data_IF_179940300910
#
_entry.id   IF_179940300910
#
_cell.length_a   1.000
_cell.length_b   1.000
_cell.length_c   1.000
_cell.angle_alpha   90.00
_cell.angle_beta   90.00
_cell.angle_gamma   90.00
#
_symmetry.space_group_name_H-M   'P 1'
#
loop_
_entity.id
_entity.type
_entity.pdbx_description
1 polymer ?
#
# COMPACT_ATOMS: atom_id res chain seq x y z
N UNK A 1 -16.47 12.22 10.42
CA UNK A 1 -15.49 10.93 10.06
C UNK A 1 -15.85 10.99 8.71
N UNK A 2 -15.02 11.78 7.86
CA UNK A 2 -15.30 11.47 5.96
C UNK A 2 -14.92 9.60 6.02
N UNK A 3 -16.06 8.79 5.56
CA UNK A 3 -15.52 7.41 5.04
C UNK A 3 -14.44 7.71 3.83
N UNK A 4 -13.13 7.50 4.26
CA UNK A 4 -12.50 7.32 2.61
C UNK A 4 -12.70 6.78 2.10
N UNK A 5 -13.03 7.77 1.01
CA UNK A 5 -13.40 6.97 -0.21
C UNK A 5 -12.92 5.64 -0.78
N UNK A 6 -13.75 4.83 -1.18
CA UNK A 6 -13.52 3.71 -1.83
C UNK A 6 -12.28 4.05 -2.90
N UNK A 7 -10.99 3.59 -3.12
CA UNK A 7 -9.93 3.54 -4.39
C UNK A 7 -10.60 2.66 -5.61
N UNK A 8 -11.63 1.58 -4.90
CA UNK A 8 -11.70 0.24 -5.97
C UNK A 8 -12.59 -0.73 -5.38
N UNK A 9 -12.97 -1.28 -5.86
CA UNK A 9 -13.80 -2.39 -5.63
C UNK A 9 -12.52 -3.88 -5.59
N UNK A 10 -13.09 -4.84 -4.98
CA UNK A 10 -12.44 -5.77 -4.71
C UNK A 10 -11.86 -6.77 -6.23
N UNK A 11 -12.88 -6.68 -6.96
CA UNK A 11 -13.11 -7.49 -8.72
C UNK A 11 -11.97 -6.42 -9.40
N UNK A 12 -12.17 -5.08 -8.86
CA UNK A 12 -11.16 -4.47 -9.77
C UNK A 12 -10.03 -4.42 -8.78
N UNK A 13 -9.42 -4.34 -7.84
CA UNK A 13 -7.93 -4.88 -6.97
C UNK A 13 -7.48 -6.14 -7.76
N UNK A 14 -8.29 -7.11 -7.93
CA UNK A 14 -7.77 -8.85 -8.26
C UNK A 14 -7.48 -8.82 -10.10
N UNK A 15 -8.15 -7.48 -10.40
CA UNK A 15 -8.13 -7.55 -11.93
C UNK A 15 -6.70 -6.89 -11.90
N UNK A 16 -6.26 -6.03 -11.06
CA UNK A 16 -4.92 -4.83 -11.30
C UNK A 16 -3.81 -5.60 -10.81
N UNK A 17 -4.12 -6.50 -9.54
CA UNK A 17 -2.98 -7.44 -9.18
C UNK A 17 -2.70 -7.87 -10.27
N UNK A 18 -3.52 -9.02 -10.67
CA UNK A 18 -2.93 -10.02 -11.85
C UNK A 18 -2.42 -9.18 -13.42
N UNK A 19 -2.74 -8.06 -13.48
CA UNK A 19 -2.38 -7.52 -14.50
C UNK A 19 -0.86 -6.88 -14.18
N UNK A 20 -0.86 -6.16 -12.89
CA UNK A 20 0.58 -5.93 -11.94
C UNK A 20 1.87 -7.15 -11.94
N UNK A 21 1.09 -8.03 -12.10
CA UNK A 21 1.95 -9.37 -11.96
C UNK A 21 2.52 -9.41 -13.46
N UNK A 22 1.95 -9.86 -13.94
CA UNK A 22 2.10 -9.86 -15.42
C UNK A 22 3.05 -8.97 -16.01
N UNK A 23 3.85 -7.83 -15.65
CA UNK A 23 4.58 -6.70 -15.72
C UNK A 23 5.91 -6.90 -15.11
N UNK A 24 5.52 -8.13 -14.87
CA UNK A 24 7.77 -8.40 -13.80
C UNK A 24 8.15 -8.01 -12.98
N UNK A 25 7.43 -7.06 -11.80
CA UNK A 25 7.37 -6.85 -11.03
C UNK A 25 8.32 -6.94 -10.28
N UNK A 26 9.40 -6.47 -9.22
CA UNK A 26 10.38 -6.83 -8.10
C UNK A 26 9.79 -7.94 -7.24
N UNK A 27 9.87 -8.95 -7.08
CA UNK A 27 9.34 -10.29 -5.82
C UNK A 27 9.14 -9.35 -4.31
N UNK A 28 9.85 -8.49 -4.23
CA UNK A 28 9.78 -7.88 -2.98
C UNK A 28 8.43 -6.48 -2.88
N UNK A 29 7.85 -6.54 -3.90
CA UNK A 29 6.66 -5.84 -4.17
C UNK A 29 5.29 -6.81 -3.71
N UNK A 30 5.39 -7.65 -4.02
CA UNK A 30 4.00 -8.74 -3.58
C UNK A 30 4.53 -9.28 -2.07
N UNK A 31 5.80 -9.23 -1.80
CA UNK A 31 6.05 -9.45 -0.41
C UNK A 31 5.77 -8.54 0.65
N UNK A 32 5.64 -7.25 0.09
CA UNK A 32 5.39 -6.15 0.94
C UNK A 32 3.65 -6.25 1.20
N UNK A 33 3.20 -6.38 -0.03
CA UNK A 33 1.63 -6.70 0.26
C UNK A 33 1.21 -8.02 1.50
N UNK A 34 2.13 -8.70 1.30
CA UNK A 34 1.45 -10.05 2.09
C UNK A 34 1.50 -10.07 3.38
N UNK A 35 3.71 -9.12 3.40
CA UNK A 35 3.68 -8.70 4.98
C UNK A 35 2.46 -7.87 5.75
N UNK A 36 2.01 -6.78 4.80
CA UNK A 36 1.03 -5.73 5.62
C UNK A 36 -0.39 -6.60 5.90
N UNK A 37 -0.87 -7.36 4.73
CA UNK A 37 -1.88 -8.31 4.84
C UNK A 37 -1.99 -9.27 6.11
N UNK A 38 -0.71 -9.63 6.84
CA UNK A 38 -1.05 -10.77 7.57
C UNK A 38 -0.38 -9.81 8.72
N UNK A 39 0.20 -8.65 8.69
CA UNK A 39 0.29 -7.64 10.06
C UNK A 39 -0.64 -7.43 11.34
N UNK A 40 -1.29 -7.83 12.30
CA UNK A 40 -2.06 -7.23 12.85
C UNK A 40 -2.63 -5.75 12.70
N UNK A 41 -3.71 -6.12 12.65
CA UNK A 41 -4.91 -4.93 12.21
C UNK A 41 -4.75 -4.34 10.37
N UNK A 42 -4.16 -5.20 10.23
CA UNK A 42 -3.55 -4.99 8.55
C UNK A 42 -2.65 -3.87 8.24
N UNK A 43 -1.99 -3.39 9.39
CA UNK A 43 -1.59 -2.52 9.90
C UNK A 43 0.48 -2.48 9.84
N UNK A 44 0.81 -1.41 9.30
CA UNK A 44 2.54 -1.34 9.16
C UNK A 44 3.23 -0.50 9.19
N UNK A 45 4.32 -0.74 9.84
CA UNK A 45 5.14 1.02 9.69
C UNK A 45 6.24 0.58 8.41
N UNK A 46 6.43 1.52 8.12
CA UNK A 46 7.99 1.46 7.03
C UNK A 46 9.14 0.67 7.14
N UNK A 47 9.33 0.63 8.81
CA UNK A 47 10.55 0.28 9.28
C UNK A 47 10.16 -1.71 9.24
N UNK A 48 9.01 -1.86 9.33
CA UNK A 48 8.04 -3.47 9.55
C UNK A 48 8.14 -3.63 7.97
N UNK A 49 8.16 -3.04 7.47
CA UNK A 49 7.93 -3.54 5.94
C UNK A 49 9.46 -4.14 5.41
N UNK A 50 10.27 -2.76 5.53
CA UNK A 50 11.68 -2.83 5.59
C UNK A 50 12.53 -4.18 5.79
N UNK A 51 12.01 -4.60 7.21
CA UNK A 51 12.29 -6.06 7.77
C UNK A 51 11.71 -7.19 7.47
N UNK A 52 10.26 -6.97 6.66
CA UNK A 52 9.66 -8.02 6.22
C UNK A 52 10.91 -8.47 4.56
N UNK A 53 10.85 -7.60 4.08
CA UNK A 53 11.26 -8.07 2.78
C UNK A 53 12.95 -7.73 2.56
N UNK A 54 13.81 -7.44 3.65
CA UNK A 54 15.33 -7.18 3.77
C UNK A 54 15.86 -6.28 3.35
N UNK A 55 15.57 -5.18 3.23
CA UNK A 55 15.64 -3.80 2.93
C UNK A 55 16.56 -3.40 4.18
N UNK A 56 17.62 -2.32 4.17
CA UNK A 56 18.22 -1.84 5.00
C UNK A 56 17.73 -0.36 5.88
N UNK A 57 16.70 0.31 5.17
CA UNK A 57 16.32 1.26 5.37
C UNK A 57 15.01 1.28 5.51
N UNK A 58 14.07 1.89 5.81
CA UNK A 58 13.11 2.41 6.07
C UNK A 58 12.26 3.45 4.50
N UNK A 59 13.78 4.10 3.81
CA UNK A 59 13.22 4.80 3.43
C UNK A 59 13.28 4.13 1.99
N UNK A 60 14.04 2.89 1.94
CA UNK A 60 14.35 2.47 0.85
C UNK A 60 12.63 1.64 0.72
N UNK A 61 12.21 0.90 1.49
CA UNK A 61 10.75 0.61 2.12
C UNK A 61 9.78 1.17 1.34
N UNK A 62 9.53 3.07 1.90
CA UNK A 62 9.12 3.66 1.42
C UNK A 62 8.66 3.99 0.09
N UNK A 63 9.93 3.95 -0.50
CA UNK A 63 10.03 4.30 -1.94
C UNK A 63 9.42 3.06 -2.85
N UNK A 64 10.04 1.78 -2.55
CA UNK A 64 8.97 0.75 -3.35
C UNK A 64 7.12 0.17 -2.86
N UNK A 65 7.14 1.13 -1.88
CA UNK A 65 5.56 0.65 -1.39
C UNK A 65 5.27 1.75 -1.76
N UNK A 66 5.72 2.90 -2.23
CA UNK A 66 5.08 4.16 -3.04
C UNK A 66 5.36 3.89 -4.36
N UNK A 67 6.13 3.00 -4.80
CA UNK A 67 6.40 2.87 -6.39
C UNK A 67 4.92 1.87 -6.86
N UNK A 68 4.99 0.81 -5.75
CA UNK A 68 4.50 -0.54 -6.17
C UNK A 68 2.49 0.54 -6.12
N UNK A 69 2.95 1.33 -5.08
CA UNK A 69 1.22 1.96 -5.01
C UNK A 69 0.67 2.80 -6.51
N UNK A 70 1.48 3.42 -6.86
CA UNK A 70 1.70 4.38 -8.38
C UNK A 70 1.45 3.20 -9.45
N UNK A 71 2.22 2.31 -9.90
CA UNK A 71 1.59 1.45 -10.89
C UNK A 71 0.55 0.51 -10.69
N UNK A 72 0.08 0.24 -9.31
CA UNK A 72 -1.14 0.05 -9.05
C UNK A 72 -2.27 0.62 -9.24
N UNK A 73 -2.11 1.91 -9.33
CA UNK A 73 -3.60 3.49 -8.98
C UNK A 73 -2.77 3.53 -10.76
N UNK A 74 -2.16 3.06 -11.77
CA UNK A 74 -2.18 3.22 -12.99
C UNK A 74 -2.88 2.41 -14.10
N UNK A 75 -3.56 1.41 -13.40
CA UNK A 75 -4.15 0.03 -13.50
C UNK A 75 -5.66 0.48 -13.31
N UNK A 76 -5.56 0.86 -12.02
CA UNK A 76 -7.05 1.18 -11.35
C UNK A 76 -7.69 2.65 -12.18
N UNK A 77 -6.82 3.16 -12.79
CA UNK A 77 -7.24 4.73 -13.38
C UNK A 77 -7.70 5.45 -11.97
N UNK A 78 -6.69 5.39 -10.94
CA UNK A 78 -7.00 5.84 -9.63
C UNK A 78 -5.99 7.66 -9.81
N UNK A 79 -6.01 8.64 -9.49
CA UNK A 79 -5.12 9.14 -8.78
C UNK A 79 -5.72 10.05 -7.33
N UNK A 80 -4.55 10.08 -6.49
CA UNK A 80 -4.78 10.34 -5.20
C UNK A 80 -4.91 11.69 -4.70
N UNK A 81 -5.62 12.36 -3.61
CA UNK A 81 -5.80 13.85 -3.77
C UNK A 81 -5.08 14.22 -2.61
N UNK A 82 -4.23 12.85 -1.67
CA UNK A 82 -3.53 13.61 -0.79
C UNK A 82 -2.36 13.53 -1.44
N UNK A 83 -1.66 15.04 -1.20
CA UNK A 83 -0.11 15.63 -1.47
C UNK A 83 0.75 15.56 -0.43
N UNK A 84 2.15 15.22 -0.41
CA UNK A 84 2.95 16.04 0.58
C UNK A 84 3.12 16.96 0.61
N UNK A 85 3.98 17.79 1.34
CA UNK A 85 4.57 19.20 1.85
C UNK A 85 4.87 19.63 0.37
N UNK A 86 6.07 18.63 -0.66
CA UNK A 86 6.89 19.21 -1.32
C UNK A 86 5.82 19.11 -2.95
N UNK A 87 4.49 18.43 -2.51
CA UNK A 87 3.32 19.00 -3.98
C UNK A 87 3.48 17.81 -4.95
N UNK A 88 4.25 16.68 -4.40
CA UNK A 88 4.00 15.21 -4.92
C UNK A 88 2.87 14.65 -4.37
N UNK A 89 2.30 13.72 -5.16
CA UNK A 89 1.19 13.04 -4.88
C UNK A 89 1.58 11.68 -3.85
N UNK A 90 0.89 11.10 -2.84
CA UNK A 90 0.96 10.49 -2.11
C UNK A 90 0.46 9.20 -2.85
N UNK A 91 1.16 8.69 -3.51
CA UNK A 91 0.58 6.99 -4.19
C UNK A 91 0.15 5.86 -3.45
N UNK A 92 0.74 5.85 -2.01
CA UNK A 92 0.72 4.83 -1.33
C UNK A 92 -0.77 4.91 -0.78
N UNK A 93 -1.23 5.61 -1.16
CA UNK A 93 -2.67 6.14 -0.54
C UNK A 93 -3.38 5.24 -1.63
N UNK A 94 -2.89 4.58 -2.63
CA UNK A 94 -3.79 3.10 -3.22
C UNK A 94 -4.08 2.33 -2.75
N UNK A 95 -2.63 1.68 -1.58
CA UNK A 95 -2.96 0.53 -0.73
C UNK A 95 -3.22 0.60 0.55
N UNK A 96 -3.38 2.14 1.25
CA UNK A 96 -3.55 2.01 2.43
C UNK A 96 -4.33 3.33 2.96
N UNK A 97 -4.16 3.59 4.13
CA UNK A 97 -5.44 4.55 5.15
C UNK A 97 -4.55 5.23 5.75
N UNK A 98 -4.03 6.29 6.28
CA UNK A 98 -3.16 6.47 7.38
C UNK A 98 -4.33 5.62 8.67
N UNK A 99 -3.25 5.01 9.65
CA UNK A 99 -3.89 5.05 10.83
C UNK A 99 -4.56 5.65 12.40
N UNK A 100 -5.09 5.54 12.99
CA UNK A 100 -5.43 6.13 13.46
C UNK A 100 -4.28 6.85 14.55
N UNK A 101 -4.92 8.52 14.78
CA UNK A 101 -3.92 9.14 15.90
C UNK A 101 -2.49 9.45 15.24
N UNK A 102 -2.19 9.12 13.78
CA UNK A 102 -0.77 9.22 13.04
C UNK A 102 -0.89 10.17 12.22
N UNK A 103 -0.09 11.80 13.08
CA UNK A 103 0.00 12.59 11.82
C UNK A 103 1.20 12.23 11.02
N UNK A 104 0.59 12.44 9.36
CA UNK A 104 1.29 11.71 8.75
C UNK A 104 2.69 12.21 8.42
N UNK A 105 2.85 13.45 8.99
CA UNK A 105 4.38 13.80 8.96
C UNK A 105 5.38 14.23 10.11
N UNK A 106 4.66 13.92 11.06
CA UNK A 106 5.26 13.81 12.40
C UNK A 106 5.24 12.51 13.15
N UNK A 107 5.04 11.48 12.52
CA UNK A 107 5.22 10.32 13.56
C UNK A 107 5.99 9.38 12.87
N UNK A 108 7.19 9.23 13.36
CA UNK A 108 8.41 8.44 13.04
C UNK A 108 7.62 6.96 13.26
N UNK A 109 6.16 6.46 13.61
CA UNK A 109 5.91 5.46 13.73
C UNK A 109 4.52 5.40 12.85
N UNK A 110 4.84 5.87 11.56
CA UNK A 110 3.13 6.29 10.56
C UNK A 110 3.00 4.79 10.20
N UNK A 111 1.31 4.46 10.38
CA UNK A 111 0.62 3.16 10.53
C UNK A 111 0.32 3.14 8.64
N UNK A 112 0.91 2.57 7.94
CA UNK A 112 -0.37 2.15 6.54
C UNK A 112 -1.28 1.08 7.47
N UNK A 113 -2.22 0.94 7.10
CA UNK A 113 -3.54 0.12 7.02
C UNK A 113 -4.36 -0.02 6.24
N UNK A 114 -4.22 -1.32 5.76
CA UNK A 114 -4.61 -1.87 4.08
C UNK A 114 -5.79 -1.77 3.87
N UNK A 115 -6.19 -1.12 2.76
CA UNK A 115 -7.80 -1.21 2.36
C UNK A 115 -8.13 -2.16 2.46
N UNK A 116 -9.11 -2.03 2.66
CA UNK A 116 -10.34 -3.37 3.27
C UNK A 116 -10.46 -4.26 2.38
N UNK A 117 -11.07 -3.48 0.66
CA UNK A 117 -11.34 -4.49 -0.89
C UNK A 117 -9.68 -4.70 -0.63
N UNK A 118 -8.49 -4.44 -0.94
CA UNK A 118 -7.49 -5.02 -1.43
C UNK A 118 -7.01 -6.09 -0.33
N UNK A 119 -7.20 -5.86 0.98
CA UNK A 119 -7.01 -7.13 1.89
C UNK A 119 -8.05 -7.87 1.37
N UNK A 120 -9.26 -7.91 1.03
CA UNK A 120 -10.22 -8.91 0.66
C UNK A 120 -9.56 -9.70 -0.62
N UNK A 121 -9.26 -8.83 -1.51
CA UNK A 121 -8.74 -9.17 -2.93
C UNK A 121 -7.49 -10.47 -2.86
N UNK A 122 -6.67 -10.07 -2.04
CA UNK A 122 -5.47 -10.77 -1.65
C UNK A 122 -5.72 -12.26 -1.02
N UNK A 123 -6.90 -12.13 -0.22
CA UNK A 123 -7.54 -13.12 0.56
C UNK A 123 -8.31 -14.29 -0.12
N UNK A 124 -8.97 -14.01 -1.08
CA UNK A 124 -9.60 -14.52 -2.06
C UNK A 124 -9.07 -14.99 -3.24
N UNK A 125 -7.40 -14.04 -3.35
CA UNK A 125 -6.58 -14.89 -4.38
C UNK A 125 -5.45 -15.68 -3.77
N UNK A 126 -5.94 -15.86 -2.26
CA UNK A 126 -4.76 -16.92 -1.90
C UNK A 126 -3.33 -16.49 -1.69
N UNK A 127 -3.02 -14.76 -1.61
CA UNK A 127 -2.14 -14.50 -1.88
C UNK A 127 -1.74 -13.87 -0.48
N UNK A 128 -2.66 -13.81 0.88
CA UNK A 128 -2.30 -13.49 1.97
C UNK A 128 -2.57 -14.33 2.64
#
# INVERSE_FOLDING_TARGET
>A
MSAASSVASVEQYKSALLALRDKNLPSSHFAMLRAQCRAPDTAITATQLAEAVGYESYHAANLQYGTLAFNLAGILGFTPQLMHRDGSLCWWTTLSVAGEGAAYEDAQQFHFVMRPELVQALREMRWA
#
